data_IF_758049186257
#
_entry.id   IF_758049186257
#
_cell.length_a   1.000
_cell.length_b   1.000
_cell.length_c   1.000
_cell.angle_alpha   90.00
_cell.angle_beta   90.00
_cell.angle_gamma   90.00
#
_symmetry.space_group_name_H-M   'P 1'
#
loop_
_entity.id
_entity.type
_entity.pdbx_description
1 polymer ?
#
# COMPACT_ATOMS: atom_id res chain seq x y z
N UNK A 1 37.76 -8.89 -32.20
CA UNK A 1 38.48 -8.26 -31.24
C UNK A 1 37.38 -8.11 -30.31
N UNK A 2 36.98 -8.96 -29.73
CA UNK A 2 35.14 -9.01 -28.81
C UNK A 2 35.26 -9.34 -27.68
N UNK A 3 35.26 -8.44 -26.71
CA UNK A 3 35.04 -7.89 -25.13
C UNK A 3 33.98 -8.16 -25.02
N UNK A 4 33.57 -9.72 -25.15
CA UNK A 4 32.35 -10.45 -24.15
C UNK A 4 32.44 -10.12 -22.94
N UNK A 5 31.74 -8.91 -22.41
CA UNK A 5 31.39 -8.94 -20.71
C UNK A 5 30.33 -9.84 -20.95
N UNK A 6 30.46 -10.57 -20.31
CA UNK A 6 29.56 -11.63 -19.35
C UNK A 6 29.04 -11.15 -18.09
N UNK A 7 27.86 -10.24 -18.62
CA UNK A 7 26.56 -9.96 -17.43
C UNK A 7 25.93 -11.39 -16.90
N UNK A 8 27.01 -11.86 -15.98
CA UNK A 8 26.25 -12.79 -15.10
C UNK A 8 25.70 -12.01 -14.31
N UNK A 9 24.16 -12.06 -14.50
CA UNK A 9 22.93 -11.06 -13.69
C UNK A 9 22.72 -11.99 -12.58
N UNK A 10 23.59 -12.47 -11.51
CA UNK A 10 23.07 -13.31 -10.44
C UNK A 10 22.07 -12.54 -9.98
N UNK A 11 20.73 -13.72 -10.58
CA UNK A 11 19.55 -13.49 -10.06
C UNK A 11 19.36 -14.53 -8.43
N UNK A 12 19.82 -13.33 -7.65
CA UNK A 12 20.22 -13.63 -6.02
C UNK A 12 19.22 -12.31 -5.15
N UNK A 13 17.63 -12.30 -5.29
CA UNK A 13 17.27 -12.08 -3.35
C UNK A 13 16.10 -12.37 -4.23
N UNK A 14 14.95 -12.58 -3.65
CA UNK A 14 13.61 -12.78 -3.59
C UNK A 14 12.94 -11.50 -2.85
N UNK A 15 13.38 -10.71 -2.26
CA UNK A 15 12.97 -8.96 -2.09
C UNK A 15 13.13 -8.39 -3.13
N UNK A 16 11.12 -7.95 -2.71
CA UNK A 16 11.01 -7.07 -3.75
C UNK A 16 11.54 -4.96 -3.40
N UNK A 17 12.23 -4.67 -4.14
CA UNK A 17 12.69 -3.39 -3.27
C UNK A 17 11.85 -1.91 -3.39
N UNK A 18 11.83 -1.25 -2.82
CA UNK A 18 10.96 -0.23 -2.65
C UNK A 18 11.08 0.57 -3.58
N UNK A 19 11.64 0.97 -4.83
CA UNK A 19 11.60 2.00 -5.97
C UNK A 19 11.37 0.94 -6.81
N UNK A 20 11.19 -0.20 -7.44
CA UNK A 20 10.22 -1.22 -8.34
C UNK A 20 9.12 -1.16 -7.89
N UNK A 21 8.59 -1.59 -6.24
CA UNK A 21 7.62 -1.31 -6.43
C UNK A 21 6.64 -0.31 -6.10
N UNK A 22 7.25 0.93 -6.10
CA UNK A 22 6.47 2.25 -6.80
C UNK A 22 6.27 2.63 -8.47
N UNK A 23 7.63 1.69 -8.85
CA UNK A 23 7.43 1.90 -9.99
C UNK A 23 5.86 1.44 -10.82
N UNK A 24 5.64 -0.14 -10.48
CA UNK A 24 5.07 -0.95 -10.90
C UNK A 24 3.22 0.02 -10.15
N UNK A 25 3.55 0.25 -8.67
CA UNK A 25 2.13 1.31 -8.62
C UNK A 25 2.50 2.54 -9.66
N UNK A 26 3.06 2.99 -10.19
CA UNK A 26 2.95 4.02 -10.74
C UNK A 26 3.00 4.18 -12.52
N UNK A 27 2.84 2.57 -13.04
CA UNK A 27 2.70 1.94 -14.33
C UNK A 27 1.61 1.84 -14.46
N UNK A 28 0.73 1.30 -12.98
CA UNK A 28 -0.37 0.53 -12.58
C UNK A 28 -1.37 1.60 -12.25
N UNK A 29 -1.21 2.82 -12.04
CA UNK A 29 -1.74 3.96 -11.54
C UNK A 29 -2.14 4.71 -13.27
N UNK A 30 -1.43 4.68 -14.28
CA UNK A 30 -1.35 4.82 -15.61
C UNK A 30 -2.18 3.95 -16.74
N UNK A 31 -2.12 2.83 -16.52
CA UNK A 31 -3.35 1.61 -16.59
C UNK A 31 -4.78 2.02 -15.87
N UNK A 32 -4.98 2.38 -14.63
CA UNK A 32 -6.25 2.95 -14.03
C UNK A 32 -6.83 3.55 -14.34
N UNK A 33 -5.99 5.11 -14.70
CA UNK A 33 -6.25 6.32 -15.62
C UNK A 33 -6.94 6.04 -17.38
N UNK A 34 -6.28 5.06 -17.94
CA UNK A 34 -6.61 4.80 -19.06
C UNK A 34 -8.09 4.19 -19.30
N UNK A 35 -8.32 3.67 -18.20
CA UNK A 35 -10.14 3.28 -17.46
C UNK A 35 -9.37 1.86 -18.24
N UNK A 36 -8.47 0.95 -18.04
CA UNK A 36 -8.05 -0.41 -17.88
C UNK A 36 -8.19 -0.81 -16.18
N UNK A 37 -9.04 -0.33 -15.39
CA UNK A 37 -9.45 -1.37 -14.34
C UNK A 37 -8.96 -2.70 -14.02
N UNK A 38 -9.38 -3.15 -14.77
CA UNK A 38 -9.52 -4.67 -14.64
C UNK A 38 -8.08 -4.85 -14.49
N UNK A 39 -6.78 -4.56 -15.21
CA UNK A 39 -6.02 -5.06 -15.48
C UNK A 39 -5.19 -4.36 -14.26
N UNK A 40 -5.22 -2.65 -14.03
CA UNK A 40 -4.51 -2.40 -12.83
C UNK A 40 -4.89 -2.94 -11.32
N UNK A 41 -6.44 -3.63 -10.89
CA UNK A 41 -6.45 -4.10 -10.15
C UNK A 41 -5.96 -5.70 -10.00
N UNK A 42 -6.01 -6.48 -10.98
CA UNK A 42 -4.96 -7.69 -10.92
C UNK A 42 -3.54 -7.72 -10.51
N UNK A 43 -3.17 -6.32 -11.22
CA UNK A 43 -1.72 -6.07 -11.52
C UNK A 43 -1.49 -5.75 -9.62
N UNK A 44 -1.79 -4.92 -9.05
CA UNK A 44 -1.61 -4.79 -7.66
C UNK A 44 -1.80 -5.98 -6.60
N UNK A 45 -3.34 -6.66 -7.10
CA UNK A 45 -3.48 -7.63 -6.78
C UNK A 45 -2.45 -8.87 -6.03
N UNK A 46 -2.13 -9.28 -7.22
CA UNK A 46 -0.83 -10.42 -6.89
C UNK A 46 0.15 -10.36 -6.25
N UNK A 47 0.22 -8.69 -5.64
CA UNK A 47 1.35 -8.72 -4.70
C UNK A 47 1.15 -7.83 -3.41
N UNK A 48 -0.58 -7.94 -3.52
CA UNK A 48 -1.02 -7.00 -1.75
C UNK A 48 -0.63 -7.42 -0.97
N UNK A 49 -0.16 -8.34 -0.66
CA UNK A 49 0.12 -9.63 0.86
C UNK A 49 1.76 -9.41 1.29
N UNK A 50 2.30 -8.63 -0.62
CA UNK A 50 3.63 -8.99 -0.10
C UNK A 50 4.43 -7.38 -0.15
N UNK A 51 3.68 -6.48 -0.41
CA UNK A 51 4.39 -5.04 -0.50
C UNK A 51 3.69 -4.28 -0.44
N UNK A 52 4.34 -2.96 0.87
CA UNK A 52 3.01 -1.88 0.85
C UNK A 52 2.30 -1.13 -0.01
N UNK A 53 3.02 -0.92 -1.20
CA UNK A 53 2.85 -0.18 -2.63
C UNK A 53 2.12 -1.15 -3.40
N UNK A 54 2.03 -2.59 -2.88
CA UNK A 54 0.81 -2.98 -4.29
C UNK A 54 -0.48 -3.17 -3.19
N UNK A 55 -0.15 -3.27 -1.66
CA UNK A 55 -1.25 -3.29 -1.14
C UNK A 55 -2.06 -1.52 -0.91
N UNK A 56 -1.43 -1.27 -0.76
CA UNK A 56 -2.20 0.43 -0.69
C UNK A 56 -2.87 0.73 -2.46
N UNK A 57 -2.11 0.41 -3.48
CA UNK A 57 -2.26 0.38 -4.76
C UNK A 57 -4.12 -0.17 -5.08
N UNK A 58 -3.62 -1.39 -4.52
CA UNK A 58 -4.73 -2.40 -4.40
C UNK A 58 -6.24 -1.72 -3.94
N UNK A 59 -5.86 -1.57 -2.76
CA UNK A 59 -6.26 -0.75 -1.78
C UNK A 59 -7.02 0.64 -2.46
N UNK A 60 -6.61 1.28 -3.10
CA UNK A 60 -6.92 2.75 -3.63
C UNK A 60 -7.91 2.36 -4.89
N UNK A 61 -7.23 1.61 -5.72
CA UNK A 61 -8.36 0.98 -6.54
C UNK A 61 -9.91 0.41 -6.82
N UNK A 62 -9.58 -0.72 -5.83
CA UNK A 62 -11.06 -0.83 -4.82
C UNK A 62 -12.17 -0.30 -4.33
N UNK A 63 -11.26 1.08 -3.61
CA UNK A 63 -11.58 1.89 -2.97
C UNK A 63 -12.43 2.80 -4.07
N UNK A 64 -12.08 3.72 -5.10
CA UNK A 64 -12.31 4.47 -6.34
C UNK A 64 -13.60 3.28 -6.97
N UNK A 65 -13.67 2.23 -7.40
CA UNK A 65 -14.65 1.35 -7.59
C UNK A 65 -15.83 1.09 -6.95
N UNK A 66 -16.01 1.08 -5.56
CA UNK A 66 -17.12 1.19 -4.71
C UNK A 66 -17.33 2.27 -4.26
N UNK A 67 -16.85 3.48 -4.90
CA UNK A 67 -17.16 4.99 -4.53
C UNK A 67 -17.89 5.44 -6.19
N UNK A 68 -17.49 4.93 -7.09
CA UNK A 68 -18.22 4.37 -8.24
C UNK A 68 -19.72 4.31 -8.34
N UNK A 69 -19.67 3.33 -7.79
CA UNK A 69 -20.84 2.08 -7.68
C UNK A 69 -21.84 3.10 -6.21
N UNK A 70 -21.17 2.90 -5.31
CA UNK A 70 -21.61 3.51 -4.23
C UNK A 70 -22.80 2.24 -3.69
N UNK A 71 -22.40 0.93 -4.07
CA UNK A 71 -22.92 0.07 -3.63
C UNK A 71 -22.77 -0.74 -2.13
N UNK A 72 -23.49 -0.87 -1.69
CA UNK A 72 -23.06 -1.82 -0.22
C UNK A 72 -22.12 -2.57 -0.08
N UNK A 73 -22.45 -3.53 -0.68
CA UNK A 73 -21.32 -4.68 -1.26
C UNK A 73 -20.53 -4.14 -1.70
N UNK A 74 -20.00 -3.41 -2.49
CA UNK A 74 -18.87 -2.88 -2.78
C UNK A 74 -17.95 -2.11 -1.75
N UNK A 75 -19.00 -1.29 -0.87
CA UNK A 75 -18.32 -0.43 0.05
C UNK A 75 -17.79 -1.58 1.17
N UNK A 76 -18.65 -2.49 1.34
CA UNK A 76 -18.26 -3.86 2.55
C UNK A 76 -17.29 -4.22 1.69
N UNK A 77 -16.90 -4.57 0.63
CA UNK A 77 -15.90 -4.93 0.29
C UNK A 77 -14.42 -4.32 0.21
N UNK A 78 -14.52 -2.99 -0.15
CA UNK A 78 -13.51 -2.01 0.25
C UNK A 78 -13.05 -1.95 1.25
N UNK A 79 -13.52 -1.76 2.49
CA UNK A 79 -13.96 -2.27 3.96
C UNK A 79 -12.58 -3.10 4.19
N UNK A 80 -13.24 -4.23 3.72
CA UNK A 80 -12.08 -5.32 4.33
C UNK A 80 -11.29 -5.28 3.28
N UNK A 81 -11.00 -5.17 2.45
CA UNK A 81 -9.75 -4.64 1.62
C UNK A 81 -8.60 -3.16 2.09
N UNK A 82 -9.43 -2.60 2.82
CA UNK A 82 -8.62 -1.50 3.71
C UNK A 82 -7.96 -2.24 4.58
N UNK A 83 -8.68 -2.70 5.36
CA UNK A 83 -8.44 -3.62 6.84
C UNK A 83 -7.00 -4.05 6.47
N UNK A 84 -7.27 -5.18 5.14
CA UNK A 84 -6.05 -6.20 5.16
C UNK A 84 -4.92 -5.74 4.67
N UNK A 85 -4.94 -4.12 3.81
CA UNK A 85 -3.83 -3.42 3.30
C UNK A 85 -3.22 -2.85 4.84
N UNK A 86 -3.74 -2.50 5.19
CA UNK A 86 -3.56 -2.12 6.67
C UNK A 86 -2.83 -2.80 7.14
N UNK A 87 -2.57 -3.58 7.67
CA UNK A 87 -2.34 -5.11 7.93
C UNK A 87 -0.84 -5.51 7.72
N UNK A 88 -0.96 -5.46 6.28
CA UNK A 88 -0.02 -6.02 5.41
C UNK A 88 1.44 -4.70 6.27
N UNK A 89 0.88 -3.41 5.34
CA UNK A 89 1.87 -2.12 5.86
C UNK A 89 2.59 -2.09 7.26
N UNK A 90 1.61 -2.10 8.51
CA UNK A 90 1.79 -2.49 9.39
C UNK A 90 2.99 -2.92 9.82
N UNK A 91 3.36 -4.14 8.57
CA UNK A 91 4.40 -5.33 9.42
C UNK A 91 5.55 -4.54 8.75
N UNK A 92 5.93 -3.20 8.20
CA UNK A 92 7.06 -2.76 7.54
C UNK A 92 7.21 -1.40 8.69
N UNK A 93 6.02 -0.96 9.02
CA UNK A 93 6.25 0.35 10.18
C UNK A 93 7.43 0.00 11.25
N UNK A 94 7.54 0.96 12.00
CA UNK A 94 8.75 0.65 13.08
C UNK A 94 8.67 -0.26 14.28
N UNK A 95 9.00 -1.44 14.07
CA UNK A 95 9.02 -1.89 15.17
C UNK A 95 9.41 -1.49 16.51
N UNK A 96 8.87 -0.91 17.27
CA UNK A 96 9.70 -0.43 18.61
C UNK A 96 10.18 -1.79 19.62
N UNK A 97 11.68 -1.60 19.22
CA UNK A 97 12.40 -3.24 20.23
C UNK A 97 12.31 -2.21 21.26
N UNK A 98 12.11 -3.05 22.17
CA UNK A 98 12.24 -2.36 24.13
C UNK A 98 13.67 -2.24 24.20
N UNK A 99 14.62 -3.30 23.08
CA UNK A 99 15.86 -2.81 23.84
C UNK A 99 16.49 -1.43 23.32
N UNK A 100 15.65 -0.17 22.39
CA UNK A 100 16.45 0.90 21.64
C UNK A 100 15.45 1.86 22.46
N UNK A 101 14.78 1.35 23.77
CA UNK A 101 14.08 2.89 24.62
C UNK A 101 14.98 2.56 25.78
N UNK A 102 15.91 1.22 26.13
CA UNK A 102 17.11 1.54 26.79
C UNK A 102 18.32 2.03 26.82
N UNK A 103 18.61 1.63 25.65
CA UNK A 103 20.28 3.03 25.59
C UNK A 103 19.46 4.41 24.73
N UNK A 104 17.93 4.63 24.69
CA UNK A 104 18.11 6.20 24.60
C UNK A 104 17.61 6.88 25.89
N UNK A 105 17.75 6.28 27.24
CA UNK A 105 17.57 6.87 28.58
C UNK A 105 18.86 7.90 29.05
N UNK A 106 19.99 7.53 28.15
CA UNK A 106 21.26 8.05 28.67
C UNK A 106 21.79 9.05 27.83
N UNK A 107 21.53 9.78 26.28
CA UNK A 107 21.65 10.26 25.52
C UNK A 107 21.24 10.35 24.14
N UNK A 108 21.15 11.28 23.66
CA UNK A 108 20.75 11.43 22.39
C UNK A 108 21.28 10.79 21.28
N UNK A 109 20.37 9.61 21.18
CA UNK A 109 19.98 8.78 19.59
C UNK A 109 19.05 9.57 19.22
N UNK A 110 19.24 10.51 18.21
CA UNK A 110 17.86 10.39 16.93
C UNK A 110 18.86 9.45 16.31
N UNK A 111 16.99 8.24 16.22
CA UNK A 111 16.87 7.54 15.56
C UNK A 111 16.51 7.89 13.84
N UNK A 112 17.45 7.32 12.79
CA UNK A 112 17.67 7.45 11.77
C UNK A 112 16.42 6.61 11.20
N UNK A 113 14.72 7.42 10.62
CA UNK A 113 14.00 6.36 9.79
C UNK A 113 14.42 6.19 9.12
N UNK A 114 14.44 4.38 8.53
CA UNK A 114 14.41 4.26 7.32
C UNK A 114 13.56 4.80 5.78
N UNK A 115 14.18 4.53 4.76
CA UNK A 115 13.01 5.15 3.86
C UNK A 115 11.94 4.59 3.63
N UNK A 116 12.18 3.04 4.18
CA UNK A 116 11.01 2.15 3.70
C UNK A 116 10.07 2.29 5.33
N UNK A 117 10.29 2.98 5.85
CA UNK A 117 9.58 2.52 7.54
C UNK A 117 8.75 4.10 6.99
N UNK A 118 9.79 4.92 6.69
CA UNK A 118 8.99 6.33 6.45
C UNK A 118 7.49 5.54 5.57
N UNK A 119 7.65 5.38 4.03
CA UNK A 119 6.57 5.07 3.71
C UNK A 119 5.79 4.24 3.99
N UNK A 120 5.83 3.51 5.23
CA UNK A 120 5.30 2.49 5.70
C UNK A 120 4.03 3.64 6.30
N UNK A 121 5.08 4.62 7.22
CA UNK A 121 4.20 5.29 7.62
C UNK A 121 3.06 6.06 7.03
N UNK A 122 3.88 6.86 6.00
CA UNK A 122 3.02 7.16 5.06
C UNK A 122 2.04 6.49 4.27
N UNK A 123 1.92 5.14 3.50
CA UNK A 123 0.80 4.50 3.25
C UNK A 123 0.02 4.10 4.16
N UNK A 124 0.38 3.83 5.69
CA UNK A 124 -0.75 3.36 6.43
C UNK A 124 -1.46 4.25 7.00
N UNK A 125 -0.95 5.89 7.07
CA UNK A 125 -1.71 7.16 7.17
C UNK A 125 -2.74 7.23 5.93
N UNK A 126 -2.51 7.09 4.79
CA UNK A 126 -3.44 7.05 3.54
C UNK A 126 -4.46 6.15 3.28
N UNK A 127 -4.46 4.59 4.19
CA UNK A 127 -5.06 3.62 4.20
C UNK A 127 -5.82 4.13 5.44
N UNK A 128 -5.77 4.79 6.46
CA UNK A 128 -6.58 4.78 7.80
C UNK A 128 -7.54 6.50 7.20
N UNK A 129 -7.16 6.73 6.05
CA UNK A 129 -7.71 8.10 5.66
C UNK A 129 -9.01 7.95 4.67
N UNK A 130 -8.81 6.59 3.67
CA UNK A 130 -9.28 5.79 2.80
C UNK A 130 -10.91 4.91 4.10
N UNK A 131 -9.78 4.42 5.34
CA UNK A 131 -11.23 3.20 5.83
C UNK A 131 -11.64 4.76 6.86
N UNK A 132 -11.44 5.95 6.78
CA UNK A 132 -12.59 6.96 7.60
C UNK A 132 -13.25 7.21 6.21
N UNK A 133 -12.87 7.47 5.65
CA UNK A 133 -14.02 7.63 4.03
C UNK A 133 -15.04 6.76 4.02
N UNK A 134 -14.56 5.22 4.29
CA UNK A 134 -15.38 4.54 3.55
C UNK A 134 -16.29 3.97 5.14
N UNK A 135 -16.12 4.65 5.80
CA UNK A 135 -16.96 3.86 7.46
C UNK A 135 -17.80 5.33 7.05
N UNK A 136 -17.88 6.65 7.12
CA UNK A 136 -18.36 7.48 5.96
C UNK A 136 -19.97 7.72 5.56
N UNK A 137 -19.58 6.39 4.49
CA UNK A 137 -20.08 5.82 3.13
C UNK A 137 -21.18 4.63 3.97
N UNK A 138 -20.28 3.69 4.17
CA UNK A 138 -20.69 2.45 5.07
C UNK A 138 -22.44 3.42 6.23
N UNK A 139 -22.18 4.35 6.74
CA UNK A 139 -23.39 4.94 7.62
C UNK A 139 -24.71 5.02 6.93
N UNK A 140 -25.73 4.20 7.18
CA UNK A 140 -26.89 4.38 6.27
C UNK A 140 -27.63 5.45 6.17
N UNK A 141 -27.11 6.94 6.85
CA UNK A 141 -27.23 8.18 6.71
C UNK A 141 -27.26 8.71 4.97
N UNK A 142 -26.04 8.23 4.24
CA UNK A 142 -26.03 9.45 3.36
C UNK A 142 -27.23 8.87 1.71
N UNK A 143 -27.36 7.24 2.19
CA UNK A 143 -28.09 7.00 0.93
C UNK A 143 -29.59 7.40 0.77
N UNK A 144 -30.15 7.90 2.37
CA UNK A 144 -31.07 8.58 2.48
C UNK A 144 -31.26 10.11 2.27
N UNK A 145 -30.07 10.86 1.76
CA UNK A 145 -29.48 12.15 1.89
C UNK A 145 -29.84 12.57 0.26
N UNK A 146 -30.01 11.41 -0.88
CA UNK A 146 -29.43 11.83 -1.77
C UNK A 146 -30.81 11.24 -2.33
N UNK A 147 -32.01 10.49 -1.67
CA UNK A 147 -33.20 10.21 -2.36
C UNK A 147 -34.14 11.89 -1.81
#
# INVERSE_FOLDING_TARGET
MDVLISTSFSFSSDSLDLLDTISETQITLNLFLNNKFALAEERMAQLADKSMYHALGYNSIVFIKAMMTCDKADLERSMQVCKDACAVIERFRQKFSFSDTFLSLGGKTSRTITDEELHAELCYAESLLVRAALSFFQDDNFASFIR
#
